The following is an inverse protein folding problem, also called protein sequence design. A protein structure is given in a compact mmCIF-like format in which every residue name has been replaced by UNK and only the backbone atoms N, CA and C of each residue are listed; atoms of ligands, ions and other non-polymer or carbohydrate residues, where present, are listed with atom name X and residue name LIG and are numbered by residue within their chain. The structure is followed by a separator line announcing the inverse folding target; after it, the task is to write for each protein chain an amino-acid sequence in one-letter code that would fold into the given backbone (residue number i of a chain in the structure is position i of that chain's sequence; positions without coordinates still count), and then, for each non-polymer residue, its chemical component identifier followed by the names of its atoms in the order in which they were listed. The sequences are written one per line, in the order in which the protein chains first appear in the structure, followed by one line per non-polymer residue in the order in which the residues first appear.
data_IF_544559262189
#
_entry.id   IF_544559262189
#
_cell.length_a   1.000
_cell.length_b   1.000
_cell.length_c   1.000
_cell.angle_alpha   90.00
_cell.angle_beta   90.00
_cell.angle_gamma   90.00
#
_symmetry.space_group_name_H-M   'P 1'
#
loop_
_entity.id
_entity.type
_entity.pdbx_description
1 polymer ?
#
# COMPACT_ATOMS: atom_id res chain seq x y z
N UNK A 1 -19.05 -2.97 -5.09
CA UNK A 1 -18.58 -2.92 -6.55
C UNK A 1 -17.24 -2.00 -6.12
N UNK A 2 -15.81 -2.63 -6.57
CA UNK A 2 -14.58 -2.31 -6.23
C UNK A 2 -13.84 -1.77 -7.25
N UNK A 3 -13.24 -0.75 -7.29
CA UNK A 3 -11.97 -0.10 -8.38
C UNK A 3 -11.29 -0.22 -7.76
N UNK A 4 -10.39 -1.05 -9.12
CA UNK A 4 -8.77 -1.28 -9.33
C UNK A 4 -7.97 0.38 -9.83
N UNK A 5 -6.84 0.77 -8.71
CA UNK A 5 -6.27 1.90 -9.43
C UNK A 5 -4.62 1.01 -9.69
N UNK A 6 -3.91 1.30 -10.06
CA UNK A 6 -2.75 0.79 -10.41
C UNK A 6 -1.75 2.23 -10.19
N UNK A 7 -0.41 2.46 -9.84
CA UNK A 7 0.34 3.87 -9.91
C UNK A 7 1.71 2.55 -10.15
N UNK A 8 2.57 2.95 -11.28
CA UNK A 8 4.03 2.68 -11.22
C UNK A 8 5.04 3.63 -10.23
N UNK A 9 5.36 3.22 -9.90
CA UNK A 9 6.67 4.53 -9.13
C UNK A 9 8.20 4.51 -9.60
N UNK A 10 9.11 4.94 -9.99
CA UNK A 10 10.45 5.14 -10.27
C UNK A 10 10.92 5.68 -9.03
N UNK A 11 10.63 6.23 -7.63
CA UNK A 11 11.53 7.00 -6.80
C UNK A 11 11.89 5.68 -5.85
N UNK A 12 13.19 5.76 -5.38
CA UNK A 12 13.99 5.28 -4.61
C UNK A 12 13.24 4.93 -3.28
N UNK A 13 12.54 6.43 -3.09
CA UNK A 13 12.54 6.09 -1.29
C UNK A 13 11.15 5.69 -1.04
N UNK A 14 11.53 4.83 -0.93
CA UNK A 14 10.22 3.49 -0.24
C UNK A 14 9.22 4.01 0.53
N UNK A 15 10.15 4.58 2.01
CA UNK A 15 9.22 5.13 2.76
C UNK A 15 8.25 6.16 2.62
N UNK A 16 7.99 6.96 1.28
CA UNK A 16 7.80 7.51 0.94
C UNK A 16 6.05 6.93 1.22
N UNK A 17 5.70 6.10 0.68
CA UNK A 17 4.63 5.48 0.58
C UNK A 17 3.78 4.71 1.77
N UNK A 18 4.75 4.58 2.73
CA UNK A 18 4.56 4.54 3.93
C UNK A 18 4.09 5.26 4.72
N UNK A 19 4.63 6.93 4.53
CA UNK A 19 4.35 7.97 5.33
C UNK A 19 2.98 8.41 4.81
N UNK A 20 2.84 8.18 3.57
CA UNK A 20 1.24 8.45 3.04
C UNK A 20 -0.03 7.54 3.42
N UNK A 21 0.55 6.55 3.44
CA UNK A 21 -0.43 5.10 4.06
C UNK A 21 -0.66 5.82 5.65
N UNK A 22 0.37 5.66 6.44
CA UNK A 22 -0.10 5.97 7.59
C UNK A 22 -0.64 7.52 8.03
N UNK A 23 0.08 8.18 7.95
CA UNK A 23 -0.30 9.97 8.37
C UNK A 23 -1.32 10.94 7.11
N UNK A 24 -2.48 11.15 7.40
CA UNK A 24 -3.15 11.97 7.17
C UNK A 24 -2.69 12.85 5.79
N UNK A 25 -3.36 12.51 4.74
CA UNK A 25 -3.29 13.61 3.70
C UNK A 25 -4.42 14.58 3.46
N UNK A 26 -4.27 15.50 2.51
CA UNK A 26 -5.80 16.23 2.03
C UNK A 26 -5.61 15.23 0.74
N UNK A 27 -6.48 15.28 0.06
CA UNK A 27 -7.21 14.41 -0.83
C UNK A 27 -7.38 15.43 -2.22
N UNK A 28 -7.07 16.86 -2.09
CA UNK A 28 -6.70 17.36 -3.08
C UNK A 28 -5.60 17.82 -3.42
N UNK A 29 -5.11 18.27 -2.47
CA UNK A 29 -3.69 18.89 -2.15
C UNK A 29 -2.76 17.83 -2.05
N UNK A 30 -2.63 16.78 -1.94
CA UNK A 30 -2.12 15.29 -1.16
C UNK A 30 -0.77 15.93 -0.36
N UNK A 31 -1.14 16.98 0.23
CA UNK A 31 -0.09 17.28 1.14
C UNK A 31 -0.39 16.92 2.38
N UNK A 32 0.82 16.36 3.57
CA UNK A 32 0.36 16.05 5.11
C UNK A 32 -0.41 16.80 5.60
N UNK A 33 -1.81 16.72 6.34
CA UNK A 33 -2.34 17.77 7.69
C UNK A 33 -1.32 17.50 8.90
N UNK A 34 -1.72 18.86 8.93
CA UNK A 34 -0.66 18.93 10.37
C UNK A 34 -1.39 19.24 11.60
N UNK A 35 -0.77 18.70 12.72
CA UNK A 35 -1.41 19.39 13.75
C UNK A 35 -1.32 20.88 13.92
N UNK A 36 -1.71 21.31 15.22
CA UNK A 36 -0.76 23.21 15.56
C UNK A 36 0.47 23.08 16.20
N UNK A 37 0.98 21.89 16.36
CA UNK A 37 2.24 22.01 16.40
C UNK A 37 3.73 21.92 15.13
N UNK A 38 2.95 21.30 14.11
CA UNK A 38 3.14 21.45 12.99
C UNK A 38 3.56 19.35 12.53
N UNK A 39 3.31 18.89 13.54
CA UNK A 39 3.72 17.42 13.13
C UNK A 39 2.50 16.44 12.47
N UNK A 40 2.90 15.99 11.56
CA UNK A 40 2.05 15.20 10.89
C UNK A 40 0.83 14.31 11.58
N UNK A 41 -0.49 14.40 11.19
CA UNK A 41 -1.45 13.86 11.86
C UNK A 41 -1.09 12.36 11.86
N UNK A 42 -1.44 11.61 12.40
CA UNK A 42 -1.65 9.91 12.33
C UNK A 42 -2.98 9.85 11.86
N UNK A 43 -3.45 8.84 10.76
CA UNK A 43 -4.85 8.34 10.62
C UNK A 43 -5.72 7.51 11.87
N UNK A 44 -6.35 8.13 12.30
CA UNK A 44 -7.29 7.77 13.29
C UNK A 44 -7.60 6.25 13.38
N UNK A 45 -7.78 5.59 11.97
CA UNK A 45 -7.78 4.05 11.81
C UNK A 45 -7.44 3.69 10.73
N UNK A 46 -6.08 2.75 10.64
CA UNK A 46 -5.82 2.07 9.69
C UNK A 46 -5.28 0.73 10.28
N UNK A 47 -5.11 -0.18 9.58
CA UNK A 47 -4.81 -1.35 9.39
C UNK A 47 -3.63 -1.68 8.28
N UNK A 48 -1.94 -2.10 8.87
CA UNK A 48 -1.21 -2.30 8.44
C UNK A 48 -0.18 -3.76 8.56
N UNK A 49 -0.36 -4.13 7.56
CA UNK A 49 0.80 -5.73 8.06
C UNK A 49 1.61 -5.67 6.43
N UNK A 50 2.73 -6.52 6.45
CA UNK A 50 3.52 -6.76 5.44
C UNK A 50 3.48 -8.21 4.98
N UNK A 51 4.38 -8.03 3.39
CA UNK A 51 4.22 -9.55 3.31
C UNK A 51 5.82 -9.51 2.67
N UNK A 52 6.49 -10.84 3.64
CA UNK A 52 7.75 -11.08 3.24
C UNK A 52 9.03 -9.86 3.43
N UNK A 53 8.27 -8.90 4.35
CA UNK A 53 9.17 -8.28 5.00
C UNK A 53 8.25 -7.47 6.15
N UNK A 54 8.92 -6.84 6.86
CA UNK A 54 8.09 -6.02 8.23
C UNK A 54 7.85 -4.98 7.39
N UNK A 55 6.32 -4.51 7.93
CA UNK A 55 5.90 -3.51 7.73
C UNK A 55 6.41 -2.21 7.96
N UNK A 56 7.44 -2.11 9.35
CA UNK A 56 8.04 -0.62 10.00
C UNK A 56 8.97 -0.90 8.99
N UNK A 57 9.98 -1.83 8.66
CA UNK A 57 11.31 -1.47 8.17
C UNK A 57 11.19 -2.04 6.24
N UNK A 58 9.89 -2.22 5.87
CA UNK A 58 9.92 -2.35 4.28
C UNK A 58 10.63 -1.52 3.35
N UNK A 59 10.73 0.09 3.86
CA UNK A 59 12.04 0.70 2.67
C UNK A 59 13.56 0.44 3.00
N UNK A 60 13.98 -0.21 4.08
CA UNK A 60 14.99 -0.83 3.82
C UNK A 60 15.14 -2.01 3.95
N UNK A 61 14.09 -3.11 3.87
CA UNK A 61 14.37 -4.51 3.34
C UNK A 61 14.54 -4.63 1.83
N UNK A 62 13.49 -3.37 1.00
CA UNK A 62 13.68 -3.27 -0.30
C UNK A 62 14.50 -2.97 -1.02
N UNK A 63 15.56 -1.77 0.17
CA UNK A 63 16.84 -1.21 -0.78
C UNK A 63 17.99 -2.69 -0.50
N UNK A 64 18.03 -3.34 0.48
CA UNK A 64 18.34 -4.37 0.67
C UNK A 64 18.30 -5.64 -0.39
N UNK A 65 17.18 -5.90 -0.80
CA UNK A 65 16.70 -6.88 -1.78
C UNK A 65 17.40 -6.30 -2.84
N UNK A 66 17.27 -5.21 -3.36
CA UNK A 66 17.33 -4.51 -4.64
C UNK A 66 19.10 -4.36 -4.82
N UNK A 67 19.90 -4.01 -3.57
CA UNK A 67 21.12 -4.49 -3.88
C UNK A 67 21.84 -5.80 -3.91
N UNK A 68 21.25 -6.58 -3.12
CA UNK A 68 21.33 -8.18 -3.03
C UNK A 68 21.50 -9.05 -4.45
N UNK A 69 20.51 -8.67 -5.06
CA UNK A 69 20.19 -8.64 -6.59
C UNK A 69 20.89 -7.41 -8.08
N UNK A 70 21.01 -7.08 -7.59
CA UNK A 70 21.91 -5.73 -8.17
C UNK A 70 21.21 -5.11 -9.58
N UNK A 71 19.50 -4.57 -8.73
CA UNK A 71 18.41 -4.61 -9.14
C UNK A 71 17.98 -3.12 -8.83
N UNK A 72 16.78 -2.37 -9.57
CA UNK A 72 16.27 -1.16 -9.17
C UNK A 72 17.21 -0.20 -8.91
N UNK A 73 18.67 0.35 -9.08
CA UNK A 73 19.93 0.60 -8.93
C UNK A 73 19.86 2.35 -9.80
N UNK A 74 19.56 1.99 -10.92
CA UNK A 74 19.09 3.16 -12.02
C UNK A 74 17.73 4.07 -11.71
N UNK A 75 18.22 5.52 -12.25
CA UNK A 75 16.77 6.13 -12.06
C UNK A 75 16.19 6.12 -12.85
N UNK A 76 15.85 5.73 -13.95
CA UNK A 76 15.11 5.22 -15.02
C UNK A 76 14.23 3.64 -14.63
N UNK A 77 14.63 2.78 -13.71
CA UNK A 77 13.95 1.37 -13.24
C UNK A 77 12.32 1.87 -12.60
N UNK A 78 11.41 1.53 -12.80
CA UNK A 78 10.31 1.06 -11.33
C UNK A 78 11.40 0.96 -10.20
N UNK A 79 10.97 1.30 -9.80
CA UNK A 79 10.84 0.27 -8.09
C UNK A 79 9.87 -0.24 -7.10
N UNK A 80 9.01 0.32 -7.59
CA UNK A 80 7.58 0.02 -6.94
C UNK A 80 6.31 0.06 -7.80
N UNK A 81 5.33 -0.60 -7.37
CA UNK A 81 3.89 -0.66 -8.06
C UNK A 81 2.82 -0.53 -6.43
N UNK A 82 1.68 0.46 -6.35
CA UNK A 82 1.03 0.75 -5.70
C UNK A 82 -0.35 0.65 -6.45
N UNK A 83 -0.98 -0.20 -5.67
CA UNK A 83 -2.32 -1.15 -6.37
C UNK A 83 -3.40 -0.61 -5.25
N UNK A 84 -4.65 0.05 -5.48
CA UNK A 84 -5.62 0.61 -4.43
C UNK A 84 -7.04 0.17 -5.16
N UNK A 85 -7.42 -0.31 -4.37
CA UNK A 85 -8.62 -0.95 -4.23
C UNK A 85 -9.47 -0.44 -3.45
N UNK A 86 -10.62 0.55 -4.06
CA UNK A 86 -11.62 0.89 -3.06
C UNK A 86 -12.96 0.30 -3.16
N UNK A 87 -13.41 0.60 -2.39
CA UNK A 87 -15.06 -0.15 -2.17
C UNK A 87 -16.30 0.72 -2.11
N UNK A 88 -17.47 0.54 -2.78
CA UNK A 88 -18.42 1.10 -2.83
C UNK A 88 -18.66 1.29 -1.28
N UNK A 89 -19.20 2.72 -1.32
CA UNK A 89 -19.99 2.78 0.28
C UNK A 89 -20.59 2.02 0.89
N UNK A 90 -21.75 1.35 0.05
CA UNK A 90 -22.80 0.41 0.06
C UNK A 90 -21.98 -0.85 0.62
N UNK A 91 -20.94 -1.12 0.44
CA UNK A 91 -20.40 -2.23 0.83
C UNK A 91 -20.13 -2.10 2.20
N UNK A 92 -19.89 -1.20 2.63
CA UNK A 92 -19.54 -0.69 4.59
C UNK A 92 -21.13 -0.56 5.10
N UNK A 93 -21.95 0.48 4.53
CA UNK A 93 -23.51 0.79 4.58
C UNK A 93 -24.44 -0.24 4.97
N UNK A 94 -24.39 -1.13 3.73
CA UNK A 94 -25.51 -2.22 3.38
C UNK A 94 -25.21 -3.28 3.41
N UNK A 95 -23.51 -3.83 3.55
CA UNK A 95 -23.28 -4.98 3.73
C UNK A 95 -21.80 -5.57 4.48
N UNK A 96 -22.04 -4.41 5.46
CA UNK A 96 -21.39 -4.48 6.60
C UNK A 96 -20.31 -4.75 6.45
N UNK A 97 -18.80 -4.04 5.66
CA UNK A 97 -17.72 -4.21 5.14
C UNK A 97 -16.85 -3.41 6.29
N UNK A 98 -16.28 -4.08 7.34
CA UNK A 98 -15.44 -3.58 8.61
C UNK A 98 -13.94 -3.11 7.74
N UNK A 99 -13.09 -2.74 8.03
CA UNK A 99 -11.49 -1.95 7.67
C UNK A 99 -10.39 -3.48 7.77
N UNK A 100 -10.90 -3.99 9.23
CA UNK A 100 -10.44 -5.41 9.50
C UNK A 100 -10.55 -6.34 8.34
N UNK A 101 -12.37 -6.93 7.68
CA UNK A 101 -12.35 -7.46 6.36
C UNK A 101 -11.95 -6.83 5.35
N UNK A 102 -11.71 -5.52 4.89
CA UNK A 102 -10.86 -4.99 4.13
C UNK A 102 -9.57 -5.51 4.07
N UNK A 103 -8.48 -5.26 4.94
CA UNK A 103 -7.14 -5.73 4.79
C UNK A 103 -6.91 -7.23 5.50
N UNK A 104 -8.24 -8.10 4.91
CA UNK A 104 -8.26 -9.80 4.76
C UNK A 104 -8.33 -9.89 3.73
N UNK A 105 -8.78 -9.01 2.50
CA UNK A 105 -9.10 -8.87 1.44
C UNK A 105 -7.71 -8.51 1.10
N UNK A 106 -7.50 -7.29 1.15
CA UNK A 106 -5.83 -6.96 0.75
C UNK A 106 -5.06 -8.22 0.81
N UNK A 107 -4.43 -8.77 1.93
CA UNK A 107 -3.18 -9.65 1.93
C UNK A 107 -3.52 -10.95 1.11
N UNK A 108 -4.81 -11.64 1.23
CA UNK A 108 -5.00 -12.34 0.29
C UNK A 108 -5.31 -12.15 -0.99
N UNK A 109 -5.30 -10.86 -1.92
CA UNK A 109 -5.08 -10.51 -2.66
C UNK A 109 -3.68 -10.49 -3.07
N UNK A 110 -2.90 -10.05 -2.09
CA UNK A 110 -1.26 -9.77 -2.58
C UNK A 110 -0.44 -11.00 -2.74
N UNK A 111 -1.01 -11.99 -1.52
CA UNK A 111 -0.20 -12.87 -1.62
C UNK A 111 -0.56 -14.04 -2.95
N UNK A 112 -1.88 -13.99 -3.36
CA UNK A 112 -2.02 -14.77 -4.71
C UNK A 112 -1.81 -13.73 -6.06
N UNK A 113 -1.55 -13.02 -5.43
CA UNK A 113 -1.38 -11.75 -7.40
C UNK A 113 0.53 -11.29 -7.21
N UNK A 114 0.83 -11.33 -6.09
CA UNK A 114 2.49 -11.04 -5.90
C UNK A 114 3.11 -11.46 -4.97
N UNK A 115 2.79 -13.15 -5.24
CA UNK A 115 4.10 -14.21 -4.32
C UNK A 115 5.37 -13.90 -4.56
N UNK A 116 5.79 -14.01 -3.78
CA UNK A 116 7.39 -13.70 -3.58
C UNK A 116 7.96 -12.30 -3.30
N UNK A 117 7.07 -11.44 -3.79
CA UNK A 117 7.10 -9.88 -3.54
C UNK A 117 7.31 -9.73 -2.07
N UNK A 118 8.18 -8.22 -1.57
CA UNK A 118 7.77 -7.45 -0.36
C UNK A 118 6.82 -6.89 -0.59
N UNK A 119 5.79 -6.92 0.46
CA UNK A 119 4.77 -5.71 -0.12
C UNK A 119 4.05 -5.08 1.37
N UNK A 120 3.71 -4.04 1.15
CA UNK A 120 2.88 -3.56 2.30
C UNK A 120 1.59 -3.48 1.76
N UNK A 121 0.43 -3.80 2.88
CA UNK A 121 -0.75 -3.73 2.81
C UNK A 121 -1.13 -2.89 3.66
N UNK A 122 -2.12 -1.87 3.23
CA UNK A 122 -3.10 -1.16 4.10
C UNK A 122 -4.29 -0.84 4.11
N UNK A 123 -5.21 -1.13 5.17
CA UNK A 123 -6.66 -0.29 4.60
C UNK A 123 -6.88 0.46 5.80
N UNK A 124 -7.76 1.82 5.02
CA UNK A 124 -7.62 3.21 6.09
C UNK A 124 -8.83 3.05 4.73
N UNK A 125 -9.90 4.44 6.10
CA UNK A 125 -10.40 4.89 5.64
C UNK A 125 -10.87 6.50 5.05
N UNK A 126 -11.07 7.14 3.52
CA UNK A 126 -11.01 8.36 3.26
C UNK A 126 -12.37 9.11 3.46
N UNK A 127 -12.31 10.54 3.51
CA UNK A 127 -13.50 10.60 3.16
C UNK A 127 -13.46 11.91 1.97
N UNK A 128 -13.87 11.91 0.38
CA UNK A 128 -13.93 12.10 0.06
C UNK A 128 -15.49 12.89 -0.63
N UNK A 129 -16.11 14.16 -0.90
CA UNK A 129 -16.82 15.56 -0.79
C UNK A 129 -18.10 14.43 0.20
N UNK A 130 -18.17 14.50 1.60
CA UNK A 130 -18.34 13.95 2.42
C UNK A 130 -19.03 12.39 2.26
N UNK A 131 -18.41 11.66 1.68
CA UNK A 131 -18.37 10.61 1.62
C UNK A 131 -17.44 9.41 2.14
N UNK A 132 -17.31 8.59 3.13
CA UNK A 132 -16.79 7.39 3.37
C UNK A 132 -16.44 6.56 2.63
N UNK A 133 -14.85 6.25 2.34
CA UNK A 133 -14.83 5.29 1.25
C UNK A 133 -13.75 4.30 1.94
N UNK A 134 -14.10 2.96 2.05
CA UNK A 134 -12.93 2.13 2.45
C UNK A 134 -12.28 1.88 1.40
N UNK A 135 -10.62 1.41 1.58
CA UNK A 135 -9.87 1.40 0.71
C UNK A 135 -8.39 0.17 1.12
N UNK A 136 -8.07 -0.20 0.23
CA UNK A 136 -6.67 -1.26 0.87
C UNK A 136 -5.96 -0.44 -0.70
N UNK A 137 -4.20 -0.44 0.36
CA UNK A 137 -3.33 0.04 -0.40
C UNK A 137 -2.29 -1.53 -0.58
N UNK A 138 -1.95 -2.23 -1.69
CA UNK A 138 -1.00 -2.58 -1.72
C UNK A 138 0.39 -2.24 -2.61
N UNK A 139 1.51 -1.83 -2.14
CA UNK A 139 2.55 -1.39 -2.41
C UNK A 139 3.30 -2.69 -2.04
N UNK A 140 4.11 -2.66 -3.54
CA UNK A 140 5.04 -4.22 -3.71
C UNK A 140 6.59 -3.60 -4.12
N UNK A 141 7.73 -4.13 -3.99
CA UNK A 141 8.70 -3.87 -4.50
C UNK A 141 8.63 -4.61 -5.75
N UNK A 142 9.13 -4.06 -6.78
CA UNK A 142 9.51 -4.36 -8.28
C UNK A 142 9.91 -5.95 -8.39
N UNK A 143 10.72 -5.84 -7.68
CA UNK A 143 12.12 -6.78 -7.82
C UNK A 143 11.33 -7.86 -6.61
N UNK A 144 11.18 -9.49 -6.58
CA UNK A 144 10.95 -10.63 -5.92
C UNK A 144 11.87 -10.70 -5.25
N UNK A 145 11.60 -10.52 -3.93
CA UNK A 145 12.80 -11.43 -3.08
C UNK A 145 12.86 -12.91 -2.88
N UNK A 146 11.47 -13.75 -2.97
CA UNK A 146 11.76 -14.91 -3.26
C UNK A 146 11.42 -15.67 -4.56
N UNK A 147 12.31 -16.87 -5.08
CA UNK A 147 11.70 -17.01 -6.30
C UNK A 147 10.41 -17.75 -5.77
N UNK A 148 9.62 -18.47 -7.06
CA UNK A 148 8.02 -18.83 -6.93
C UNK A 148 8.29 -19.74 -8.33
N UNK A 149 7.36 -20.98 -7.67
CA UNK A 149 7.47 -21.76 -8.95
C UNK A 149 6.20 -21.31 -9.87
N UNK A 150 6.71 -21.65 -11.12
CA UNK A 150 5.91 -21.54 -12.38
C UNK A 150 4.62 -22.30 -12.26
N UNK A 151 3.12 -21.56 -12.54
CA UNK A 151 1.91 -22.24 -12.30
C UNK A 151 1.77 -22.69 -13.44
N UNK A 152 1.16 -24.18 -13.36
CA UNK A 152 0.99 -24.69 -14.69
C UNK A 152 -0.58 -23.65 -15.08
N UNK A 153 -0.80 -23.73 -16.46
CA UNK A 153 -1.34 -23.40 -17.18
C UNK A 153 -2.54 -24.11 -17.64
#
# INVERSE_FOLDING_TARGET
MAILKHIASKNADYGEAERYLIFQHDEYTQKPILDDEGHMLIREEYYLDGLNCDPFSFAAECMETNAYFHKNQSFNEIKSHHYIISFDPKDRDEHGLTGEQAQKLGLEYARENFPGHQALVCTHMTVIMEVAISMFHIVINSIRKYDVEPQPY
#
